data_IF_401327052517
#
_entry.id   IF_401327052517
#
_cell.length_a   1.000
_cell.length_b   1.000
_cell.length_c   1.000
_cell.angle_alpha   90.00
_cell.angle_beta   90.00
_cell.angle_gamma   90.00
#
_symmetry.space_group_name_H-M   'P 1'
#
loop_
_entity.id
_entity.type
_entity.pdbx_description
1 polymer ?
#
# COMPACT_ATOMS: atom_id res chain seq x y z
N UNK A 1 -4.81 0.30 -1.96
CA UNK A 1 -3.75 -0.23 -2.79
C UNK A 1 -3.51 -2.03 -2.73
N UNK A 2 -4.24 -2.03 -1.54
CA UNK A 2 -4.50 -3.57 -1.14
C UNK A 2 -4.93 -4.78 -2.56
N UNK A 3 -6.36 -3.84 -2.97
CA UNK A 3 -7.19 -4.19 -3.88
C UNK A 3 -6.77 -3.92 -4.98
N UNK A 4 -5.91 -2.79 -5.64
CA UNK A 4 -5.07 -3.05 -6.68
C UNK A 4 -4.28 -4.23 -6.75
N UNK A 5 -3.32 -4.69 -5.97
CA UNK A 5 -2.83 -5.60 -6.45
C UNK A 5 -3.14 -6.77 -6.21
N UNK A 6 -4.15 -6.84 -5.07
CA UNK A 6 -5.21 -8.48 -5.43
C UNK A 6 -5.91 -8.18 -6.89
N UNK A 7 -6.40 -7.10 -7.35
CA UNK A 7 -7.00 -7.29 -8.87
C UNK A 7 -5.95 -7.02 -9.98
N UNK A 8 -4.92 -6.20 -9.91
CA UNK A 8 -4.57 -5.83 -11.12
C UNK A 8 -2.92 -6.57 -11.47
N UNK A 9 -2.38 -7.38 -10.38
CA UNK A 9 -1.47 -8.41 -10.26
C UNK A 9 0.02 -6.89 -10.12
N UNK A 10 0.94 -7.26 -9.46
CA UNK A 10 2.22 -7.01 -9.40
C UNK A 10 2.52 -5.89 -10.43
N UNK A 11 2.71 -6.23 -11.58
CA UNK A 11 3.27 -5.26 -12.94
C UNK A 11 2.29 -3.99 -12.64
N UNK A 12 1.02 -4.10 -12.81
CA UNK A 12 -0.12 -3.07 -12.96
C UNK A 12 -0.38 -2.29 -11.77
N UNK A 13 -0.63 -2.90 -10.52
CA UNK A 13 -0.74 -2.23 -9.58
C UNK A 13 0.85 -1.35 -8.94
N UNK A 14 2.15 -1.68 -8.96
CA UNK A 14 3.13 -1.50 -8.96
C UNK A 14 2.91 0.54 -10.03
N UNK A 15 2.33 -0.37 -11.79
CA UNK A 15 2.57 1.05 -12.33
C UNK A 15 1.46 2.27 -12.29
N UNK A 16 0.70 1.53 -11.66
CA UNK A 16 -0.53 2.50 -10.87
C UNK A 16 -0.45 2.96 -10.23
N UNK A 17 0.16 2.65 -8.67
CA UNK A 17 0.96 3.53 -7.85
C UNK A 17 2.04 4.38 -7.99
N UNK A 18 3.15 4.36 -9.14
CA UNK A 18 3.84 5.15 -9.51
C UNK A 18 3.11 6.01 -10.51
N UNK A 19 2.31 6.08 -10.89
CA UNK A 19 1.44 7.12 -12.04
C UNK A 19 1.22 8.09 -10.75
N UNK A 20 0.41 7.51 -9.75
CA UNK A 20 -0.07 8.50 -8.53
C UNK A 20 0.61 9.01 -8.16
N UNK A 21 1.81 8.55 -7.96
CA UNK A 21 3.19 9.07 -7.57
C UNK A 21 3.21 10.05 -8.39
N UNK A 22 3.86 10.28 -9.54
CA UNK A 22 4.38 10.84 -10.40
C UNK A 22 3.51 12.23 -10.66
N UNK A 23 1.88 11.81 -10.76
CA UNK A 23 0.68 12.91 -10.99
C UNK A 23 0.77 13.87 -9.71
N UNK A 24 0.67 13.52 -8.34
CA UNK A 24 1.13 13.88 -7.04
C UNK A 24 2.15 15.08 -7.12
N UNK A 25 3.02 14.29 -7.81
CA UNK A 25 4.65 15.03 -8.23
C UNK A 25 5.05 16.50 -8.85
N UNK A 26 3.78 16.21 -9.97
CA UNK A 26 3.76 17.30 -11.00
C UNK A 26 2.44 18.43 -10.27
N UNK A 27 2.07 18.28 -9.51
CA UNK A 27 1.20 19.31 -8.77
C UNK A 27 -0.36 18.78 -8.72
N UNK A 28 -0.48 17.76 -9.39
CA UNK A 28 -2.00 16.84 -9.04
C UNK A 28 -2.19 16.81 -7.68
N UNK A 29 -3.54 17.60 -7.08
CA UNK A 29 -4.08 17.03 -5.53
C UNK A 29 -4.38 16.09 -5.76
N UNK A 30 -3.99 14.49 -5.47
CA UNK A 30 -4.25 13.11 -5.52
C UNK A 30 -3.30 13.01 -4.29
N UNK A 31 -2.86 13.55 -3.21
CA UNK A 31 -2.14 13.25 -2.28
C UNK A 31 -3.39 13.65 -1.10
N UNK A 32 -3.07 13.13 0.39
CA UNK A 32 -3.99 12.99 1.66
C UNK A 32 -4.07 14.38 1.74
N UNK A 33 -5.78 14.49 1.83
CA UNK A 33 -5.81 15.94 1.87
C UNK A 33 -5.82 17.35 0.61
N UNK A 34 -5.75 16.56 -0.48
CA UNK A 34 -5.30 17.61 -1.74
C UNK A 34 -4.56 17.69 -2.27
N UNK A 35 -3.16 17.67 -1.18
CA UNK A 35 -1.83 18.02 -1.23
C UNK A 35 -0.92 17.77 -2.38
N UNK A 36 -0.30 18.43 -2.70
CA UNK A 36 1.11 17.78 -4.25
C UNK A 36 2.12 18.05 -3.90
N UNK A 37 2.99 18.13 -4.66
CA UNK A 37 4.05 18.62 -5.32
C UNK A 37 5.67 17.78 -4.87
N UNK A 38 6.09 17.82 -4.57
CA UNK A 38 7.96 17.55 -4.02
C UNK A 38 8.04 17.49 -2.50
N UNK A 39 7.35 18.49 -2.52
CA UNK A 39 7.64 18.79 -0.56
C UNK A 39 6.58 18.24 -0.13
N UNK A 40 5.65 17.57 -0.41
CA UNK A 40 4.83 16.32 0.65
C UNK A 40 5.87 14.66 0.43
N UNK A 41 6.61 14.57 -0.94
CA UNK A 41 7.28 13.81 -1.15
C UNK A 41 8.25 13.22 -0.41
N UNK A 42 9.03 15.28 -0.07
CA UNK A 42 10.44 15.27 0.60
C UNK A 42 9.65 15.38 2.08
N UNK A 43 8.99 15.45 2.66
CA UNK A 43 8.34 15.60 3.80
C UNK A 43 8.09 14.32 5.05
N UNK A 44 7.69 14.21 5.97
CA UNK A 44 7.57 13.49 6.94
C UNK A 44 6.76 11.91 6.76
N UNK A 45 6.21 12.26 5.81
CA UNK A 45 5.44 11.53 5.35
C UNK A 45 5.87 11.40 4.13
N UNK A 46 6.65 11.18 3.15
CA UNK A 46 7.20 10.81 1.99
C UNK A 46 7.31 9.59 1.93
N UNK A 47 8.13 9.14 2.58
CA UNK A 47 8.66 7.86 2.95
C UNK A 47 7.60 6.45 2.87
N UNK A 48 6.38 6.75 2.97
CA UNK A 48 4.10 6.19 3.09
C UNK A 48 4.07 6.63 1.45
N UNK A 49 4.21 7.63 0.99
CA UNK A 49 3.94 7.56 -0.11
C UNK A 49 4.56 6.96 -1.20
N UNK A 50 6.03 6.85 -1.57
CA UNK A 50 7.26 6.37 -2.01
C UNK A 50 7.02 4.69 -1.77
N UNK A 51 6.60 4.28 -0.39
CA UNK A 51 6.22 2.65 -0.43
C UNK A 51 4.82 1.69 -0.92
N UNK A 52 4.48 3.12 -1.67
CA UNK A 52 2.68 2.53 -2.15
C UNK A 52 2.85 1.79 -3.38
N UNK A 53 3.61 1.93 -4.61
CA UNK A 53 4.56 1.35 -5.35
C UNK A 53 4.99 -0.13 -5.44
N UNK A 54 5.67 -0.38 -4.57
CA UNK A 54 6.64 -0.83 -3.60
C UNK A 54 5.36 -2.03 -3.24
N UNK A 55 4.59 -1.42 -2.03
CA UNK A 55 3.54 -2.53 -1.49
C UNK A 55 2.41 -2.69 -2.20
N UNK A 56 2.19 -2.60 -3.78
CA UNK A 56 1.00 -2.62 -4.26
C UNK A 56 1.55 -3.44 -4.96
N UNK A 57 2.69 -3.81 -5.50
CA UNK A 57 3.28 -5.00 -6.63
C UNK A 57 3.71 -6.00 -5.06
N UNK A 58 4.39 -5.88 -4.09
CA UNK A 58 4.39 -7.04 -3.55
C UNK A 58 2.82 -7.79 -3.02
N UNK A 59 1.74 -6.55 -2.71
CA UNK A 59 0.71 -7.65 -2.31
C UNK A 59 0.47 -8.10 -3.78
N UNK A 60 0.27 -7.83 -4.55
CA UNK A 60 -0.02 -8.52 -6.05
C UNK A 60 1.32 -9.91 -6.73
N UNK A 61 2.40 -9.35 -6.40
CA UNK A 61 3.44 -11.10 -6.16
C UNK A 61 2.80 -11.84 -4.95
N UNK A 62 2.37 -11.77 -3.89
CA UNK A 62 2.11 -12.67 -2.82
C UNK A 62 0.46 -13.44 -3.18
N UNK A 63 -0.36 -12.59 -4.25
CA UNK A 63 -1.72 -12.92 -4.79
C UNK A 63 -1.47 -13.97 -5.64
N UNK A 64 -0.76 -13.41 -6.76
CA UNK A 64 -0.83 -13.75 -8.05
C UNK A 64 0.23 -14.59 -8.40
N UNK A 65 2.08 -14.17 -8.09
CA UNK A 65 2.95 -14.43 -8.05
C UNK A 65 3.39 -14.07 -9.59
N UNK A 66 4.54 -14.33 -10.42
CA UNK A 66 5.66 -13.92 -10.74
C UNK A 66 4.71 -13.70 -12.26
N UNK A 67 4.07 -14.64 -12.96
CA UNK A 67 3.14 -15.23 -13.98
C UNK A 67 1.99 -15.54 -14.36
N UNK A 68 1.37 -15.47 -13.51
CA UNK A 68 -0.56 -15.96 -13.54
C UNK A 68 -1.26 -14.91 -12.89
N UNK A 69 -1.89 -14.31 -13.45
CA UNK A 69 -3.11 -13.81 -12.94
C UNK A 69 -4.26 -14.72 -12.55
N UNK A 70 -4.26 -14.64 -11.04
CA UNK A 70 -5.68 -15.68 -10.92
C UNK A 70 -6.73 -14.65 -10.44
N UNK A 71 -8.04 -15.21 -10.83
CA UNK A 71 -9.13 -14.51 -10.23
C UNK A 71 -9.36 -13.83 -8.85
N UNK A 72 -9.64 -12.79 -8.48
CA UNK A 72 -9.68 -12.02 -7.12
C UNK A 72 -10.84 -13.34 -6.33
N UNK A 73 -11.18 -13.94 -6.48
CA UNK A 73 -12.37 -14.89 -6.15
C UNK A 73 -11.78 -16.26 -5.81
N UNK A 74 -10.97 -16.74 -6.61
CA UNK A 74 -9.90 -18.28 -6.69
C UNK A 74 -9.10 -17.96 -5.38
N UNK A 75 -8.42 -16.61 -4.96
CA UNK A 75 -7.64 -16.77 -3.73
C UNK A 75 -8.14 -17.16 -2.17
N UNK A 76 -7.14 -18.25 -1.79
CA UNK A 76 -7.76 -18.19 -0.32
C UNK A 76 -7.32 -16.93 0.42
N UNK A 77 -8.74 -17.27 1.65
CA UNK A 77 -8.38 -15.88 2.41
C UNK A 77 -6.95 -16.02 3.24
N UNK A 78 -6.33 -17.05 3.29
CA UNK A 78 -5.28 -17.30 4.21
C UNK A 78 -4.20 -16.19 3.27
N UNK A 79 -4.13 -16.85 1.77
CA UNK A 79 -3.49 -15.94 0.95
C UNK A 79 -3.47 -14.53 0.67
N UNK A 80 -4.51 -13.84 0.78
CA UNK A 80 -5.20 -12.76 0.89
C UNK A 80 -4.89 -11.86 2.02
N UNK A 81 -4.78 -12.36 3.13
CA UNK A 81 -4.41 -11.83 4.68
C UNK A 81 -2.77 -11.75 4.67
N UNK A 82 -2.41 -12.63 4.15
CA UNK A 82 -0.38 -12.34 3.97
C UNK A 82 -0.30 -11.78 2.88
N UNK A 83 -0.65 -11.63 1.54
CA UNK A 83 -0.85 -10.67 0.84
C UNK A 83 -0.33 -8.95 1.56
N UNK A 84 -1.53 -8.81 2.37
CA UNK A 84 -2.03 -7.35 2.73
C UNK A 84 -0.81 -7.20 3.95
N UNK A 85 -0.58 -8.10 4.41
CA UNK A 85 0.28 -8.05 5.92
C UNK A 85 1.38 -8.05 5.14
N UNK A 86 2.01 -8.46 4.09
CA UNK A 86 3.34 -8.40 3.56
C UNK A 86 3.28 -6.96 2.89
N UNK A 87 2.49 -6.32 2.47
CA UNK A 87 2.20 -5.31 1.75
C UNK A 87 2.39 -4.04 2.75
N UNK A 88 1.71 -4.15 3.85
CA UNK A 88 1.64 -3.58 5.00
C UNK A 88 2.77 -3.30 5.58
N UNK A 89 3.91 -4.22 5.89
CA UNK A 89 5.31 -4.97 6.26
C UNK A 89 5.89 -3.52 5.60
N UNK A 90 5.78 -3.73 3.93
CA UNK A 90 6.70 -2.60 2.90
C UNK A 90 6.26 -0.86 3.09
N UNK A 91 5.16 -0.72 3.70
CA UNK A 91 4.54 0.33 3.83
C UNK A 91 5.38 0.52 5.13
N UNK A 92 4.91 0.26 6.02
CA UNK A 92 5.58 0.79 7.58
C UNK A 92 7.29 0.86 7.43
N UNK A 93 7.70 -0.56 7.12
CA UNK A 93 9.29 -0.60 6.70
C UNK A 93 9.97 1.18 6.10
N UNK A 94 9.32 1.31 5.17
CA UNK A 94 10.15 2.40 4.54
C UNK A 94 9.08 3.46 5.18
N UNK A 95 8.01 3.76 5.17
CA UNK A 95 7.66 5.02 5.74
C UNK A 95 8.22 4.94 6.77
N UNK A 96 8.46 4.22 8.24
CA UNK A 96 8.99 4.48 9.29
C UNK A 96 10.50 4.97 9.35
N UNK A 97 11.06 4.18 7.89
CA UNK A 97 13.01 4.43 7.80
C UNK A 97 12.73 6.02 6.91
N UNK A 98 12.24 6.42 6.29
CA UNK A 98 11.75 7.94 5.69
C UNK A 98 11.42 8.61 6.97
N UNK A 99 10.40 8.60 7.81
CA UNK A 99 9.88 9.26 9.13
C UNK A 99 11.73 9.71 9.56
N UNK A 100 11.66 8.53 9.90
CA UNK A 100 13.31 8.77 10.86
C UNK A 100 14.30 9.79 10.26
N UNK A 101 14.93 9.50 9.44
CA UNK A 101 15.44 9.98 8.09
C UNK A 101 14.80 11.82 8.12
N UNK A 102 13.85 11.36 7.88
CA UNK A 102 13.03 13.31 7.89
C UNK A 102 13.38 14.23 9.50
N UNK A 103 12.87 13.68 10.08
CA UNK A 103 12.68 13.84 11.53
C UNK A 103 14.06 13.97 12.61
N UNK A 104 15.14 13.08 11.75
CA UNK A 104 16.25 12.78 12.78
C UNK A 104 16.00 12.12 13.88
N UNK A 105 14.76 11.08 13.93
CA UNK A 105 14.72 10.37 14.83
C UNK A 105 15.19 9.42 15.18
N UNK A 106 15.58 8.54 16.15
CA UNK A 106 15.64 6.90 16.19
C UNK A 106 14.66 6.27 15.55
N UNK A 107 14.70 4.99 14.73
CA UNK A 107 13.89 3.94 13.96
C UNK A 107 12.64 3.39 15.34
N UNK A 108 13.19 3.16 16.49
CA UNK A 108 12.36 2.30 17.00
C UNK A 108 11.06 3.65 17.83
N UNK A 109 11.79 4.99 17.92
CA UNK A 109 10.51 6.34 18.25
C UNK A 109 10.11 6.28 16.60
N UNK A 110 9.96 6.37 15.60
CA UNK A 110 10.13 6.37 14.29
C UNK A 110 8.65 5.17 14.29
N UNK A 111 8.78 4.02 14.51
CA UNK A 111 7.82 3.08 14.55
C UNK A 111 7.21 3.25 15.71
N UNK A 112 7.60 3.65 17.10
CA UNK A 112 6.35 4.01 17.54
C UNK A 112 4.94 5.18 17.62
N UNK A 113 5.65 6.23 16.71
CA UNK A 113 5.04 7.48 16.59
C UNK A 113 4.39 7.23 15.23
N UNK A 114 4.87 6.46 14.22
CA UNK A 114 4.02 6.69 12.85
C UNK A 114 3.23 5.04 12.25
N UNK A 115 3.83 4.26 13.40
CA UNK A 115 3.07 2.86 12.92
C UNK A 115 2.07 2.26 14.19
N UNK A 116 2.68 2.06 15.22
CA UNK A 116 1.68 1.80 16.60
C UNK A 116 0.42 2.60 16.03
N UNK A 117 0.06 3.38 16.15
CA UNK A 117 -1.21 3.98 16.04
C UNK A 117 -2.34 3.51 14.75
N UNK A 118 -1.85 3.05 13.63
CA UNK A 118 -2.38 2.96 12.72
C UNK A 118 -1.91 1.38 12.22
N UNK A 119 -1.61 0.52 13.60
CA UNK A 119 -1.99 -0.99 13.27
C UNK A 119 -3.33 -1.42 13.71
N UNK A 120 -4.31 -0.98 14.69
CA UNK A 120 -5.95 -1.08 14.40
C UNK A 120 -6.41 -1.11 12.94
N UNK A 121 -6.25 0.73 12.77
CA UNK A 121 -6.75 0.67 11.10
C UNK A 121 -5.97 -0.17 10.03
N UNK A 122 -4.87 -1.12 10.31
CA UNK A 122 -4.35 -1.64 9.24
C UNK A 122 -5.21 -3.00 9.47
N UNK A 123 -5.80 -3.59 10.16
CA UNK A 123 -6.34 -4.87 10.52
C UNK A 123 -7.46 -4.10 10.08
N UNK A 124 -8.71 -3.27 10.27
CA UNK A 124 -9.82 -3.03 9.33
C UNK A 124 -9.60 -2.78 8.21
N UNK A 125 -8.39 -2.42 7.62
CA UNK A 125 -8.00 -2.61 5.99
C UNK A 125 -7.90 -3.61 5.35
N UNK A 126 -7.49 -4.89 6.59
CA UNK A 126 -7.45 -6.33 5.63
C UNK A 126 -9.00 -6.76 5.67
N UNK A 127 -9.81 -6.55 7.33
CA UNK A 127 -11.04 -7.25 7.07
C UNK A 127 -12.06 -6.54 6.05
N UNK A 128 -11.88 -5.51 5.92
CA UNK A 128 -12.56 -4.83 4.77
C UNK A 128 -12.14 -5.14 3.09
N UNK A 129 -11.16 -5.44 3.15
CA UNK A 129 -10.76 -5.47 1.52
C UNK A 129 -10.85 -7.42 1.12
N UNK A 130 -11.08 -8.48 2.29
CA UNK A 130 -11.59 -9.39 2.95
C UNK A 130 -12.65 -9.31 2.21
N UNK A 131 -13.62 -8.81 2.96
CA UNK A 131 -14.52 -8.52 2.66
C UNK A 131 -15.26 -8.33 1.19
N UNK A 132 -14.82 -7.26 0.79
CA UNK A 132 -15.24 -6.92 -0.66
C UNK A 132 -14.67 -7.96 -2.03
N UNK A 133 -13.41 -8.47 -1.28
CA UNK A 133 -12.87 -9.61 -2.04
C UNK A 133 -14.10 -10.52 -2.49
N UNK A 134 -14.43 -11.22 -1.15
CA UNK A 134 -15.58 -12.56 -1.08
C UNK A 134 -17.08 -12.17 -1.15
N UNK A 135 -17.26 -10.77 -1.22
CA UNK A 135 -18.53 -9.98 -2.10
C UNK A 135 -18.57 -9.58 -3.23
N UNK A 136 -19.99 -10.52 -3.52
CA UNK A 136 -20.51 -10.77 -5.33
C UNK A 136 -19.98 -9.17 -6.41
N UNK A 137 -20.06 -8.40 -5.57
CA UNK A 137 -19.36 -7.14 -5.93
C UNK A 137 -17.99 -7.09 -6.97
N UNK A 138 -17.39 -8.06 -7.02
CA UNK A 138 -16.26 -8.26 -7.91
C UNK A 138 -16.48 -9.57 -8.62
N UNK A 139 -17.64 -10.17 -8.58
CA UNK A 139 -17.53 -11.15 -9.70
C UNK A 139 -18.94 -10.35 -10.53
N UNK A 140 -19.74 -9.81 -10.16
CA UNK A 140 -20.64 -9.27 -11.19
C UNK A 140 -20.42 -8.34 -12.67
N UNK A 141 -19.53 -8.82 -13.12
CA UNK A 141 -18.84 -8.63 -14.61
C UNK A 141 -18.62 -9.81 -15.12
#
# INVERSE_FOLDING_TARGET
MFLAGVVLGPLWAGVSFTLYLLAGLVGLPVFAGGASGLGVVLGPTGGFLVSFPLAAAATGLVVHGVSDLRAPADVSVPRLVTAMVVGSAVIYAVGALGFSVNQGVGVVSAVATVVLPFLPVASLKVAATVAVVRSDALVAR
#
